data_IF_843383902182
#
_entry.id   IF_843383902182
#
_cell.length_a   1.000
_cell.length_b   1.000
_cell.length_c   1.000
_cell.angle_alpha   90.00
_cell.angle_beta   90.00
_cell.angle_gamma   90.00
#
_symmetry.space_group_name_H-M   'P 1'
#
loop_
_entity.id
_entity.type
_entity.pdbx_description
1 polymer ?
#
# COMPACT_ATOMS: atom_id res chain seq x y z
N UNK A 1 -16.46 20.68 9.08
CA UNK A 1 -15.59 20.16 8.52
C UNK A 1 -14.71 21.24 8.23
N UNK A 2 -13.19 21.12 8.72
CA UNK A 2 -11.99 21.47 8.94
C UNK A 2 -10.92 21.58 7.77
N UNK A 3 -10.65 22.70 7.45
CA UNK A 3 -10.07 22.47 5.97
C UNK A 3 -10.05 22.37 4.61
N UNK A 4 -9.84 22.78 3.96
CA UNK A 4 -9.87 22.57 2.35
C UNK A 4 -8.22 22.76 1.86
N UNK A 5 -7.57 21.52 1.90
CA UNK A 5 -6.00 21.38 0.91
C UNK A 5 -6.30 20.89 -0.63
N UNK A 6 -6.27 22.10 -1.23
CA UNK A 6 -6.36 21.56 -2.87
C UNK A 6 -5.29 21.28 -3.52
N UNK A 7 -4.30 20.99 -2.65
CA UNK A 7 -2.76 20.33 -3.31
C UNK A 7 -3.45 19.26 -3.36
N UNK A 8 -2.48 18.07 -4.46
CA UNK A 8 -2.68 16.90 -4.50
C UNK A 8 -1.84 16.47 -2.68
N UNK A 9 -2.92 15.71 -1.92
CA UNK A 9 -2.89 14.83 -0.98
C UNK A 9 -2.44 13.29 -0.99
N UNK A 10 -2.03 12.57 0.29
CA UNK A 10 -1.74 11.13 -0.05
C UNK A 10 -3.02 10.68 -0.15
N UNK A 11 -4.34 11.05 0.20
CA UNK A 11 -5.72 10.40 0.04
C UNK A 11 -5.98 11.08 -1.87
N UNK A 12 -5.33 11.82 -2.55
CA UNK A 12 -6.25 12.29 -3.88
C UNK A 12 -5.08 11.51 -4.13
N UNK A 13 -3.93 10.76 -4.35
CA UNK A 13 -2.88 9.96 -5.01
C UNK A 13 -3.64 8.74 -4.99
N UNK A 14 -3.77 8.23 -3.60
CA UNK A 14 -4.43 7.00 -3.61
C UNK A 14 -5.77 6.73 -4.08
N UNK A 15 -6.30 7.67 -4.65
CA UNK A 15 -7.94 7.84 -5.47
C UNK A 15 -7.10 7.45 -6.54
N UNK A 16 -6.49 8.47 -7.40
CA UNK A 16 -5.82 8.51 -8.58
C UNK A 16 -5.31 6.51 -8.85
N UNK A 17 -4.83 6.09 -8.28
CA UNK A 17 -4.04 5.34 -8.45
C UNK A 17 -4.99 3.73 -7.86
N UNK A 18 -6.14 4.19 -7.34
CA UNK A 18 -7.32 3.47 -7.08
C UNK A 18 -8.17 2.98 -8.42
N UNK A 19 -7.85 4.14 -9.07
CA UNK A 19 -9.35 4.39 -10.73
C UNK A 19 -8.71 4.02 -11.49
N UNK A 20 -6.95 4.43 -11.24
CA UNK A 20 -6.20 3.43 -12.51
C UNK A 20 -6.17 2.24 -12.48
N UNK A 21 -5.83 1.34 -11.23
CA UNK A 21 -5.73 0.16 -10.84
C UNK A 21 -6.97 -0.71 -10.99
N UNK A 22 -7.79 -0.36 -10.42
CA UNK A 22 -8.95 -0.75 -10.42
C UNK A 22 -10.19 -0.68 -11.19
N UNK A 23 -10.50 0.62 -11.53
CA UNK A 23 -11.43 1.53 -12.41
C UNK A 23 -12.57 2.42 -11.65
N UNK A 24 -13.67 2.56 -12.38
CA UNK A 24 -14.60 3.72 -11.58
C UNK A 24 -15.10 3.05 -10.75
N UNK A 25 -15.53 1.57 -10.78
CA UNK A 25 -15.93 1.09 -9.63
C UNK A 25 -15.43 0.73 -8.69
N UNK A 26 -13.87 0.88 -8.19
CA UNK A 26 -13.23 0.32 -7.11
C UNK A 26 -13.88 1.08 -5.64
N UNK A 27 -15.07 2.04 -5.70
CA UNK A 27 -15.61 2.10 -4.46
C UNK A 27 -16.59 1.22 -3.88
N UNK A 28 -17.20 0.45 -4.82
CA UNK A 28 -17.50 -0.93 -4.60
C UNK A 28 -17.41 -2.21 -4.48
N UNK A 29 -15.84 -2.16 -5.21
CA UNK A 29 -15.38 -3.10 -5.83
C UNK A 29 -14.28 -3.79 -5.36
N UNK A 30 -13.21 -2.59 -4.41
CA UNK A 30 -12.38 -2.87 -3.30
C UNK A 30 -12.49 -2.21 -2.02
N UNK A 31 -11.60 -2.52 -1.27
CA UNK A 31 -11.44 -2.05 0.12
C UNK A 31 -10.00 -1.43 0.11
N UNK A 32 -9.60 -0.06 -0.20
CA UNK A 32 -8.60 0.38 -0.06
C UNK A 32 -8.08 0.59 1.37
N UNK A 33 -6.73 0.31 1.57
CA UNK A 33 -5.89 0.70 3.17
C UNK A 33 -4.78 1.45 2.39
N UNK A 34 -4.23 2.84 3.32
CA UNK A 34 -3.27 3.53 2.75
C UNK A 34 -2.94 3.57 3.92
N UNK A 35 -1.66 3.76 4.08
CA UNK A 35 -0.54 4.47 5.25
C UNK A 35 0.56 4.80 4.64
N UNK A 36 0.87 5.92 5.32
CA UNK A 36 2.12 6.50 5.38
C UNK A 36 3.06 6.95 6.87
N UNK A 37 4.05 5.99 6.29
CA UNK A 37 4.95 6.05 7.63
C UNK A 37 4.47 4.80 8.58
N UNK A 38 4.99 3.43 7.91
CA UNK A 38 4.40 2.03 8.27
C UNK A 38 6.33 1.82 9.07
N UNK A 39 6.45 1.74 10.08
CA UNK A 39 8.20 1.41 10.74
C UNK A 39 8.67 0.05 10.22
N UNK A 40 9.84 0.33 9.44
CA UNK A 40 10.72 -0.92 9.29
C UNK A 40 12.35 -0.44 9.54
N UNK A 41 12.30 -0.26 10.89
CA UNK A 41 13.43 0.20 11.72
C UNK A 41 13.82 -0.94 12.15
N UNK A 42 13.39 -2.00 11.77
CA UNK A 42 14.39 -3.00 12.35
C UNK A 42 14.72 -3.93 11.01
N UNK A 43 14.35 -3.60 9.83
CA UNK A 43 15.84 -4.09 8.88
C UNK A 43 16.42 -2.89 8.60
N UNK A 44 18.03 -3.69 8.54
CA UNK A 44 18.85 -3.40 8.74
C UNK A 44 19.64 -2.52 7.38
N UNK A 45 19.09 -2.85 6.23
CA UNK A 45 19.82 -2.23 5.51
C UNK A 45 18.64 -2.02 4.50
N UNK A 46 17.21 -1.22 4.29
CA UNK A 46 16.05 -1.70 4.02
C UNK A 46 16.34 -0.55 2.21
N UNK A 47 16.01 -1.56 1.13
CA UNK A 47 16.34 -0.92 -0.63
C UNK A 47 14.88 -1.41 -0.91
N UNK A 48 14.29 -0.59 -2.02
CA UNK A 48 13.07 -1.20 -2.47
C UNK A 48 13.20 -2.73 -3.34
N UNK A 49 14.33 -2.77 -3.73
CA UNK A 49 14.45 -4.39 -4.19
C UNK A 49 14.59 -5.47 -3.37
N UNK A 50 14.51 -5.12 -1.98
CA UNK A 50 14.90 -5.80 -0.79
C UNK A 50 13.64 -6.23 -0.34
N UNK A 51 12.42 -4.96 -0.09
CA UNK A 51 11.04 -5.08 0.09
C UNK A 51 10.72 -5.65 -0.98
N UNK A 52 10.45 -5.50 -2.30
CA UNK A 52 9.87 -6.01 -3.11
C UNK A 52 9.67 -7.85 -3.13
N UNK A 53 11.38 -7.89 -2.97
CA UNK A 53 11.65 -9.75 -2.99
C UNK A 53 11.26 -10.04 -2.06
N UNK A 54 10.75 -9.76 -0.45
CA UNK A 54 10.28 -10.36 0.66
C UNK A 54 8.77 -10.33 0.64
N UNK A 55 8.25 -8.76 -0.31
CA UNK A 55 6.67 -8.55 -0.09
C UNK A 55 6.14 -9.54 -1.56
N UNK A 56 6.53 -10.19 -2.19
CA UNK A 56 6.63 -10.80 -3.87
C UNK A 56 5.37 -11.45 -3.34
N UNK A 57 4.87 -12.61 -2.80
CA UNK A 57 3.62 -13.55 -2.59
C UNK A 57 2.59 -12.60 -2.63
N UNK A 58 2.77 -11.08 -2.10
CA UNK A 58 1.40 -10.36 -1.85
C UNK A 58 1.46 -9.19 -2.54
N UNK A 59 2.34 -8.61 -3.55
CA UNK A 59 2.04 -7.54 -4.35
C UNK A 59 1.40 -7.99 -5.28
N UNK A 60 0.77 -6.17 -5.73
CA UNK A 60 -0.13 -6.28 -6.51
C UNK A 60 -0.65 -7.02 -7.75
N UNK A 61 -1.80 -7.90 -7.75
CA UNK A 61 -1.66 -8.74 -8.76
C UNK A 61 -3.24 -7.83 -9.58
N UNK A 62 -2.51 -7.72 -10.66
CA UNK A 62 -3.84 -7.11 -11.68
C UNK A 62 -4.77 -7.71 -12.55
N UNK A 63 -4.91 -8.97 -12.30
CA UNK A 63 -5.80 -10.33 -12.90
C UNK A 63 -6.91 -10.28 -11.30
N UNK A 64 -6.44 -10.38 -10.19
CA UNK A 64 -7.31 -10.45 -9.01
C UNK A 64 -7.35 -8.91 -8.34
N UNK A 65 -7.13 -7.88 -8.98
CA UNK A 65 -6.93 -6.42 -8.93
C UNK A 65 -6.92 -6.56 -7.02
N UNK A 66 -6.21 -7.39 -6.60
CA UNK A 66 -5.86 -7.35 -5.12
C UNK A 66 -4.13 -7.80 -4.75
N UNK A 67 -4.05 -6.92 -3.22
CA UNK A 67 -2.08 -6.91 -3.06
C UNK A 67 -1.71 -5.39 -2.85
N UNK A 68 -0.68 -5.60 -2.27
CA UNK A 68 0.32 -4.64 -1.74
C UNK A 68 1.19 -3.52 -2.82
N UNK A 69 0.52 -2.51 -2.88
CA UNK A 69 1.22 -1.45 -3.97
C UNK A 69 2.40 -1.07 -2.98
N UNK A 70 3.83 -0.41 -3.11
CA UNK A 70 4.25 0.32 -2.68
C UNK A 70 4.37 1.43 -3.29
N UNK A 71 4.01 2.80 -2.61
CA UNK A 71 3.77 3.82 -3.40
C UNK A 71 5.11 4.98 -3.25
N UNK A 72 6.42 4.64 -2.66
CA UNK A 72 7.32 5.39 -2.49
C UNK A 72 8.46 4.81 -2.41
N UNK A 73 9.64 5.16 -2.69
CA UNK A 73 11.10 4.31 -2.33
C UNK A 73 11.86 5.54 -1.80
N UNK A 74 11.66 7.01 -1.57
CA UNK A 74 12.36 7.65 -1.34
C UNK A 74 12.18 7.71 0.42
N UNK A 75 11.54 7.21 1.12
CA UNK A 75 10.98 7.32 2.58
C UNK A 75 11.47 5.60 3.01
N UNK A 76 11.99 4.47 2.36
CA UNK A 76 12.46 3.36 2.63
C UNK A 76 13.51 3.58 2.87
N UNK A 77 15.11 4.62 2.55
CA UNK A 77 16.37 4.66 2.93
C UNK A 77 16.26 5.57 5.00
N UNK A 78 15.03 6.23 4.84
CA UNK A 78 14.82 6.42 5.83
C UNK A 78 13.94 5.60 7.42
N UNK A 79 13.43 4.68 6.55
CA UNK A 79 13.18 3.30 7.50
C UNK A 79 11.43 3.51 7.64
N UNK A 80 10.94 3.87 7.00
CA UNK A 80 10.04 3.78 6.84
C UNK A 80 9.05 3.59 5.54
N UNK A 81 7.58 3.22 5.25
CA UNK A 81 7.26 2.31 4.43
C UNK A 81 6.07 3.38 4.10
N UNK A 82 5.38 4.03 2.73
CA UNK A 82 4.51 4.23 2.46
C UNK A 82 3.68 3.04 1.26
N UNK A 83 2.52 2.80 1.54
CA UNK A 83 1.67 1.24 1.04
C UNK A 83 0.18 1.66 0.77
N UNK A 84 -0.23 1.28 0.13
CA UNK A 84 -1.35 0.68 -0.65
C UNK A 84 -1.74 -0.48 -0.69
N UNK A 85 -2.90 -0.93 -0.03
CA UNK A 85 -3.41 -2.38 0.18
C UNK A 85 -4.87 -2.20 -0.40
N UNK A 86 -5.12 -3.14 -1.98
CA UNK A 86 -6.29 -3.53 -2.48
C UNK A 86 -6.81 -4.99 -1.98
N UNK A 87 -8.46 -4.72 -1.56
CA UNK A 87 -8.55 -6.30 -1.07
C UNK A 87 -10.02 -6.48 -1.85
N UNK A 88 -10.32 -7.31 -2.47
CA UNK A 88 -11.63 -7.32 -2.67
C UNK A 88 -13.11 -7.51 -1.72
N UNK A 89 -12.49 -7.28 -0.55
CA UNK A 89 -13.37 -7.40 0.65
C UNK A 89 -12.46 -6.32 1.92
N UNK A 90 -13.38 -5.65 3.15
CA UNK A 90 -12.52 -4.95 4.06
C UNK A 90 -11.64 -6.51 4.86
N UNK A 91 -12.30 -7.71 4.77
CA UNK A 91 -11.57 -8.76 5.90
C UNK A 91 -10.42 -9.36 4.68
N UNK A 92 -10.26 -9.33 3.36
CA UNK A 92 -9.30 -9.51 2.35
C UNK A 92 -8.30 -8.65 2.82
N UNK A 93 -8.19 -7.25 2.91
CA UNK A 93 -7.49 -6.11 2.94
C UNK A 93 -6.67 -6.22 4.06
N UNK A 94 -7.14 -6.25 4.92
CA UNK A 94 -6.31 -6.44 6.78
C UNK A 94 -6.07 -7.74 6.69
N UNK A 95 -6.42 -9.22 5.89
CA UNK A 95 -5.60 -10.33 5.98
C UNK A 95 -4.39 -10.05 5.40
N UNK A 96 -4.29 -9.41 3.76
CA UNK A 96 -2.95 -9.14 3.22
C UNK A 96 -1.81 -7.87 4.11
N UNK A 97 -2.80 -6.93 4.96
CA UNK A 97 -2.02 -6.03 5.82
C UNK A 97 -1.52 -7.34 6.90
N UNK A 98 -2.08 -8.25 7.61
CA UNK A 98 -1.30 -8.88 8.28
C UNK A 98 -0.22 -9.62 7.84
N UNK A 99 0.10 -10.21 6.58
CA UNK A 99 0.54 -10.97 5.99
C UNK A 99 1.78 -10.31 5.67
N UNK A 100 1.73 -8.79 5.34
CA UNK A 100 2.44 -7.82 5.04
C UNK A 100 3.56 -7.19 6.04
N UNK A 101 2.88 -7.28 7.18
CA UNK A 101 3.69 -7.05 8.59
C UNK A 101 4.44 -8.32 9.06
N UNK A 102 3.96 -9.52 8.76
CA UNK A 102 4.75 -11.08 8.96
C UNK A 102 5.71 -11.31 8.38
N UNK A 103 5.69 -10.62 6.71
CA UNK A 103 6.27 -10.94 6.31
C UNK A 103 8.03 -9.97 6.42
N UNK A 104 7.52 -8.85 6.89
CA UNK A 104 8.24 -7.75 6.84
C UNK A 104 9.16 -8.08 8.55
N UNK A 105 8.78 -8.84 9.48
CA UNK A 105 9.07 -8.91 10.47
C UNK A 105 10.05 -10.39 10.92
N UNK A 106 10.23 -10.66 10.09
CA UNK A 106 11.05 -12.18 9.28
C UNK A 106 12.40 -11.70 8.80
#
# INVERSE_FOLDING_TARGET
MNESNTRNTGGTDVYKIALELIGRDFLSDSYVISRSKYDISYIKRPSLKHILTILKPILYNKKMKEGVVISSENIIRQKELIYIIFGNTKRRAYQIEKEMTRLLEN
#
